data_IF_838539138906
#
_entry.id   IF_838539138906
#
_cell.length_a   1.000
_cell.length_b   1.000
_cell.length_c   1.000
_cell.angle_alpha   90.00
_cell.angle_beta   90.00
_cell.angle_gamma   90.00
#
_symmetry.space_group_name_H-M   'P 1'
#
loop_
_entity.id
_entity.type
_entity.pdbx_description
1 polymer ?
2 polymer ?
3 non-polymer ?
4 water ?
#
# COMPACT_ATOMS: atom_id res chain seq x y z
N UNK A 1 -9.80 2.60 -35.20
CA UNK A 1 -8.96 2.19 -34.02
C UNK A 1 -9.79 2.17 -32.74
N UNK A 2 -9.59 1.10 -32.01
CA UNK A 2 -10.28 0.93 -30.75
C UNK A 2 -9.57 1.90 -29.80
N UNK A 3 -8.33 2.27 -30.14
CA UNK A 3 -7.58 3.22 -29.32
C UNK A 3 -8.18 4.63 -29.43
N UNK A 4 -8.68 4.99 -30.62
CA UNK A 4 -9.29 6.31 -30.82
C UNK A 4 -10.61 6.32 -30.04
N UNK A 5 -11.27 5.17 -29.99
CA UNK A 5 -12.52 5.04 -29.26
C UNK A 5 -12.24 5.15 -27.75
N UNK A 6 -11.14 4.54 -27.31
CA UNK A 6 -10.78 4.58 -25.90
C UNK A 6 -10.46 6.02 -25.56
N UNK A 7 -9.91 6.75 -26.54
CA UNK A 7 -9.61 8.16 -26.31
C UNK A 7 -10.88 8.91 -26.02
N UNK A 8 -11.93 8.62 -26.78
CA UNK A 8 -13.19 9.28 -26.52
C UNK A 8 -13.76 8.96 -25.12
N UNK A 9 -13.68 7.68 -24.75
CA UNK A 9 -14.16 7.18 -23.46
C UNK A 9 -13.34 7.84 -22.34
N UNK A 10 -12.03 7.85 -22.49
CA UNK A 10 -11.18 8.48 -21.49
C UNK A 10 -11.49 9.95 -21.25
N UNK A 11 -11.83 10.69 -22.30
CA UNK A 11 -12.17 12.12 -22.12
C UNK A 11 -13.35 12.33 -21.19
N UNK A 12 -14.25 11.35 -21.10
CA UNK A 12 -15.41 11.47 -20.18
C UNK A 12 -15.01 11.03 -18.77
N UNK A 13 -13.94 10.24 -18.66
CA UNK A 13 -13.54 9.69 -17.39
C UNK A 13 -12.53 10.56 -16.63
N UNK A 14 -11.65 11.21 -17.39
CA UNK A 14 -10.61 12.00 -16.78
C UNK A 14 -11.07 13.28 -16.08
N UNK A 15 -10.26 13.75 -15.15
CA UNK A 15 -10.57 14.98 -14.42
C UNK A 15 -10.35 16.22 -15.29
N UNK A 16 -10.46 17.40 -14.69
CA UNK A 16 -10.30 18.67 -15.40
C UNK A 16 -9.07 18.69 -16.33
N UNK A 17 -7.97 18.20 -15.77
CA UNK A 17 -6.68 18.21 -16.45
C UNK A 17 -6.42 17.02 -17.37
N UNK A 18 -7.49 16.34 -17.77
CA UNK A 18 -7.37 15.18 -18.65
C UNK A 18 -6.41 14.09 -18.19
N UNK A 19 -6.30 13.93 -16.86
CA UNK A 19 -5.53 12.84 -16.25
C UNK A 19 -6.46 12.27 -15.15
N UNK A 20 -6.27 11.00 -14.78
CA UNK A 20 -7.12 10.43 -13.73
C UNK A 20 -6.37 10.33 -12.37
N UNK A 21 -6.83 11.06 -11.35
CA UNK A 21 -6.19 11.01 -10.04
C UNK A 21 -6.54 9.69 -9.32
N UNK A 22 -5.92 9.45 -8.17
CA UNK A 22 -6.21 8.25 -7.40
C UNK A 22 -7.69 8.28 -7.00
N UNK A 23 -8.22 9.46 -6.74
CA UNK A 23 -9.61 9.57 -6.34
C UNK A 23 -10.61 9.31 -7.47
N UNK A 24 -10.32 9.82 -8.65
CA UNK A 24 -11.15 9.60 -9.82
C UNK A 24 -11.04 8.11 -10.19
N UNK A 25 -9.85 7.53 -10.01
CA UNK A 25 -9.65 6.10 -10.30
C UNK A 25 -10.52 5.24 -9.38
N UNK A 26 -10.48 5.54 -8.09
CA UNK A 26 -11.26 4.84 -7.09
C UNK A 26 -12.71 4.85 -7.47
N UNK A 27 -13.23 6.04 -7.84
CA UNK A 27 -14.66 6.07 -8.18
C UNK A 27 -14.98 5.35 -9.47
N UNK A 28 -14.13 5.46 -10.47
CA UNK A 28 -14.40 4.74 -11.72
C UNK A 28 -14.46 3.23 -11.45
N UNK A 29 -13.46 2.70 -10.72
CA UNK A 29 -13.40 1.26 -10.47
C UNK A 29 -14.57 0.76 -9.64
N UNK A 30 -14.95 1.54 -8.62
CA UNK A 30 -16.05 1.10 -7.77
C UNK A 30 -17.35 1.18 -8.52
N UNK A 31 -17.50 2.12 -9.47
CA UNK A 31 -18.73 2.21 -10.25
C UNK A 31 -18.80 0.98 -11.16
N UNK A 32 -17.66 0.53 -11.65
CA UNK A 32 -17.66 -0.67 -12.47
C UNK A 32 -17.84 -1.94 -11.61
N UNK A 33 -17.20 -2.07 -10.44
CA UNK A 33 -17.44 -3.33 -9.72
C UNK A 33 -18.85 -3.48 -9.13
N UNK A 34 -19.46 -2.38 -8.76
CA UNK A 34 -20.82 -2.43 -8.26
C UNK A 34 -21.73 -3.03 -9.32
N UNK A 35 -21.41 -2.83 -10.61
CA UNK A 35 -22.20 -3.44 -11.68
C UNK A 35 -21.84 -4.91 -11.93
N UNK A 36 -20.95 -5.46 -11.12
CA UNK A 36 -20.61 -6.88 -11.24
C UNK A 36 -20.58 -7.50 -9.83
N UNK A 37 -21.76 -7.55 -9.16
CA UNK A 37 -21.86 -8.11 -7.80
C UNK A 37 -21.38 -9.57 -7.65
N UNK A 38 -21.23 -10.26 -8.76
CA UNK A 38 -20.70 -11.62 -8.71
C UNK A 38 -19.23 -11.56 -8.27
N UNK A 39 -18.65 -10.35 -8.29
CA UNK A 39 -17.24 -10.17 -7.85
C UNK A 39 -17.30 -9.64 -6.41
N UNK A 40 -16.83 -10.46 -5.48
CA UNK A 40 -16.84 -10.07 -4.10
C UNK A 40 -15.70 -9.08 -3.81
N UNK A 41 -16.07 -8.01 -3.12
CA UNK A 41 -15.10 -6.98 -2.75
C UNK A 41 -15.71 -5.92 -1.83
N UNK A 42 -14.89 -5.40 -0.93
CA UNK A 42 -15.29 -4.36 -0.03
C UNK A 42 -15.17 -3.02 -0.80
N UNK A 43 -14.73 -3.11 -2.06
CA UNK A 43 -14.54 -1.92 -2.89
C UNK A 43 -13.04 -1.56 -2.95
N UNK A 44 -12.64 -0.74 -3.92
CA UNK A 44 -11.25 -0.31 -4.00
C UNK A 44 -11.03 0.89 -3.05
N UNK A 45 -10.15 0.73 -2.07
CA UNK A 45 -9.84 1.77 -1.08
C UNK A 45 -8.98 2.89 -1.64
N UNK A 46 -9.02 4.06 -1.01
CA UNK A 46 -8.28 5.19 -1.51
C UNK A 46 -6.79 4.90 -1.41
N UNK A 47 -6.37 4.32 -0.30
CA UNK A 47 -4.97 3.98 -0.16
C UNK A 47 -4.48 3.06 -1.28
N UNK A 48 -5.22 2.01 -1.57
CA UNK A 48 -4.84 1.12 -2.66
C UNK A 48 -4.84 1.84 -4.03
N UNK A 49 -5.80 2.76 -4.27
CA UNK A 49 -5.83 3.53 -5.52
C UNK A 49 -4.63 4.48 -5.63
N UNK A 50 -4.21 5.05 -4.51
CA UNK A 50 -3.05 5.93 -4.59
C UNK A 50 -1.83 5.08 -4.91
N UNK A 51 -1.80 3.87 -4.37
CA UNK A 51 -0.68 2.98 -4.63
C UNK A 51 -0.71 2.57 -6.08
N UNK A 52 -1.89 2.22 -6.61
CA UNK A 52 -1.92 1.79 -8.01
C UNK A 52 -1.53 2.95 -8.95
N UNK A 53 -2.00 4.15 -8.66
CA UNK A 53 -1.61 5.29 -9.49
C UNK A 53 -0.08 5.51 -9.47
N UNK A 54 0.53 5.55 -8.28
CA UNK A 54 1.97 5.78 -8.16
C UNK A 54 2.80 4.83 -9.00
N UNK A 55 2.47 3.55 -8.85
CA UNK A 55 3.10 2.45 -9.54
C UNK A 55 2.89 2.51 -11.05
N UNK A 56 1.78 3.06 -11.50
CA UNK A 56 1.58 3.22 -12.94
C UNK A 56 2.05 4.59 -13.47
N UNK A 57 2.44 5.49 -12.58
CA UNK A 57 2.82 6.85 -12.97
C UNK A 57 4.30 7.00 -13.42
N UNK A 58 4.58 6.44 -14.59
CA UNK A 58 5.91 6.42 -15.22
C UNK A 58 6.58 7.75 -15.51
N UNK A 59 5.75 8.74 -15.83
CA UNK A 59 6.21 10.07 -16.15
C UNK A 59 6.01 10.99 -14.96
N UNK A 60 5.83 10.40 -13.78
CA UNK A 60 5.64 11.11 -12.51
C UNK A 60 4.86 12.42 -12.58
N UNK A 61 3.62 12.39 -13.07
CA UNK A 61 2.81 13.61 -13.09
C UNK A 61 1.89 13.60 -11.90
N UNK A 62 1.88 12.47 -11.18
CA UNK A 62 1.03 12.32 -10.01
C UNK A 62 -0.34 11.71 -10.30
N UNK A 63 -0.67 11.59 -11.58
CA UNK A 63 -1.97 11.03 -12.01
C UNK A 63 -1.73 10.17 -13.23
N UNK A 64 -2.79 9.48 -13.68
CA UNK A 64 -2.67 8.61 -14.85
C UNK A 64 -3.09 9.30 -16.13
N UNK A 65 -2.14 9.42 -17.06
CA UNK A 65 -2.45 10.02 -18.34
C UNK A 65 -3.17 8.97 -19.19
N UNK A 66 -3.56 9.34 -20.40
CA UNK A 66 -4.26 8.44 -21.30
C UNK A 66 -3.58 7.08 -21.49
N UNK A 67 -2.31 7.08 -21.90
CA UNK A 67 -1.60 5.82 -22.13
C UNK A 67 -1.46 4.94 -20.86
N UNK A 68 -1.25 5.56 -19.72
CA UNK A 68 -1.14 4.84 -18.44
C UNK A 68 -2.49 4.25 -18.06
N UNK A 69 -3.55 5.03 -18.19
CA UNK A 69 -4.87 4.53 -17.83
C UNK A 69 -5.26 3.36 -18.74
N UNK A 70 -5.00 3.49 -20.05
CA UNK A 70 -5.34 2.45 -20.99
C UNK A 70 -4.55 1.19 -20.71
N UNK A 71 -3.28 1.37 -20.37
CA UNK A 71 -2.47 0.24 -20.05
C UNK A 71 -3.03 -0.48 -18.82
N UNK A 72 -3.30 0.30 -17.78
CA UNK A 72 -3.86 -0.23 -16.53
C UNK A 72 -5.18 -0.96 -16.79
N UNK A 73 -6.07 -0.30 -17.55
CA UNK A 73 -7.37 -0.87 -17.86
C UNK A 73 -7.30 -2.18 -18.66
N UNK A 74 -6.42 -2.22 -19.68
CA UNK A 74 -6.24 -3.45 -20.47
C UNK A 74 -5.85 -4.60 -19.53
N UNK A 75 -4.98 -4.33 -18.55
CA UNK A 75 -4.59 -5.38 -17.61
C UNK A 75 -5.78 -5.76 -16.71
N UNK A 76 -6.51 -4.76 -16.20
CA UNK A 76 -7.63 -5.06 -15.30
C UNK A 76 -8.69 -5.93 -16.00
N UNK A 77 -9.09 -5.59 -17.22
CA UNK A 77 -10.11 -6.39 -17.88
C UNK A 77 -9.63 -7.79 -18.19
N UNK A 78 -8.32 -7.93 -18.49
CA UNK A 78 -7.75 -9.24 -18.78
C UNK A 78 -7.71 -10.06 -17.49
N UNK A 79 -7.36 -9.43 -16.39
CA UNK A 79 -7.28 -10.18 -15.14
C UNK A 79 -8.65 -10.49 -14.57
N UNK A 80 -9.59 -9.59 -14.84
CA UNK A 80 -10.94 -9.83 -14.35
C UNK A 80 -11.47 -11.09 -15.06
N UNK A 81 -11.14 -11.29 -16.33
CA UNK A 81 -11.63 -12.50 -17.00
C UNK A 81 -10.99 -13.74 -16.32
N UNK A 82 -9.73 -13.62 -15.91
CA UNK A 82 -9.06 -14.74 -15.24
C UNK A 82 -9.71 -15.02 -13.89
N UNK A 83 -10.06 -13.95 -13.19
CA UNK A 83 -10.73 -14.08 -11.89
C UNK A 83 -12.05 -14.90 -12.06
N UNK A 84 -12.83 -14.63 -13.10
CA UNK A 84 -14.10 -15.38 -13.30
C UNK A 84 -13.77 -16.86 -13.65
N UNK A 85 -12.71 -17.03 -14.44
CA UNK A 85 -12.27 -18.37 -14.85
C UNK A 85 -11.90 -19.20 -13.63
N UNK A 86 -11.20 -18.61 -12.66
CA UNK A 86 -10.82 -19.39 -11.50
C UNK A 86 -11.70 -19.37 -10.26
N UNK A 87 -12.83 -18.64 -10.33
CA UNK A 87 -13.81 -18.65 -9.23
C UNK A 87 -14.70 -19.86 -9.68
N UNK A 88 -14.17 -21.07 -9.48
CA UNK A 88 -14.84 -22.27 -10.02
C UNK A 88 -16.12 -22.74 -9.38
N UNK A 89 -16.33 -22.32 -8.15
CA UNK A 89 -17.53 -22.63 -7.38
C UNK A 89 -18.46 -21.39 -7.31
N UNK A 90 -18.18 -20.36 -8.11
CA UNK A 90 -19.00 -19.12 -8.10
C UNK A 90 -19.24 -18.58 -6.68
N UNK A 91 -18.20 -18.58 -5.87
CA UNK A 91 -18.29 -18.03 -4.49
C UNK A 91 -18.03 -16.52 -4.43
N UNK A 92 -17.67 -15.90 -5.56
CA UNK A 92 -17.35 -14.48 -5.56
C UNK A 92 -15.87 -14.13 -5.29
N UNK A 93 -15.08 -15.10 -4.83
CA UNK A 93 -13.65 -14.89 -4.49
C UNK A 93 -12.81 -16.04 -5.10
N UNK A 94 -11.51 -15.84 -5.33
CA UNK A 94 -10.72 -16.98 -5.81
C UNK A 94 -10.28 -17.81 -4.60
N UNK A 95 -10.71 -19.07 -4.60
CA UNK A 95 -10.42 -19.92 -3.47
C UNK A 95 -8.94 -20.26 -3.32
N UNK A 96 -8.56 -20.61 -2.11
CA UNK A 96 -7.20 -20.96 -1.81
C UNK A 96 -6.60 -22.00 -2.80
N UNK A 97 -7.36 -23.04 -3.11
CA UNK A 97 -6.83 -24.08 -3.98
C UNK A 97 -6.71 -23.62 -5.46
N UNK A 98 -7.51 -22.64 -5.88
CA UNK A 98 -7.47 -22.11 -7.25
C UNK A 98 -6.46 -20.97 -7.51
N UNK A 99 -5.99 -20.30 -6.44
CA UNK A 99 -5.08 -19.14 -6.59
C UNK A 99 -3.78 -19.38 -7.35
N UNK A 100 -3.12 -20.54 -7.11
CA UNK A 100 -1.88 -20.79 -7.84
C UNK A 100 -2.15 -20.71 -9.37
N UNK A 101 -3.22 -21.38 -9.80
CA UNK A 101 -3.59 -21.40 -11.20
C UNK A 101 -4.02 -20.05 -11.76
N UNK A 102 -4.63 -19.23 -10.92
CA UNK A 102 -5.07 -17.91 -11.35
C UNK A 102 -3.84 -17.02 -11.61
N UNK A 103 -2.83 -17.10 -10.77
CA UNK A 103 -1.65 -16.26 -11.02
C UNK A 103 -0.91 -16.68 -12.33
N UNK A 104 -0.78 -17.99 -12.52
CA UNK A 104 -0.11 -18.49 -13.72
C UNK A 104 -0.93 -18.09 -14.94
N UNK A 105 -2.26 -18.17 -14.86
CA UNK A 105 -3.09 -17.79 -16.01
C UNK A 105 -2.88 -16.30 -16.31
N UNK A 106 -2.52 -15.54 -15.28
CA UNK A 106 -2.24 -14.11 -15.46
C UNK A 106 -0.80 -13.92 -15.97
N UNK A 107 -0.04 -15.00 -16.11
CA UNK A 107 1.30 -14.88 -16.63
C UNK A 107 2.38 -14.86 -15.57
N UNK A 108 2.03 -15.16 -14.33
CA UNK A 108 2.99 -15.15 -13.24
C UNK A 108 3.35 -16.51 -12.64
N UNK A 109 4.63 -16.83 -12.63
CA UNK A 109 5.02 -18.15 -12.09
C UNK A 109 5.99 -17.97 -10.93
N UNK A 110 5.46 -18.01 -9.72
CA UNK A 110 6.25 -17.70 -8.53
C UNK A 110 6.67 -18.90 -7.70
N UNK A 111 7.84 -18.79 -7.07
CA UNK A 111 8.35 -19.87 -6.22
C UNK A 111 7.52 -19.81 -4.94
N UNK A 112 7.35 -20.96 -4.30
CA UNK A 112 6.56 -21.08 -3.09
C UNK A 112 6.69 -19.98 -2.04
N UNK A 113 7.91 -19.61 -1.70
CA UNK A 113 8.14 -18.61 -0.68
C UNK A 113 7.56 -17.24 -1.01
N UNK A 114 7.86 -16.75 -2.21
CA UNK A 114 7.33 -15.45 -2.66
C UNK A 114 5.82 -15.57 -2.71
N UNK A 115 5.35 -16.66 -3.29
CA UNK A 115 3.94 -16.87 -3.36
C UNK A 115 3.27 -16.84 -1.97
N UNK A 116 3.83 -17.56 -0.99
CA UNK A 116 3.25 -17.56 0.39
C UNK A 116 3.17 -16.14 0.96
N UNK A 117 4.21 -15.35 0.74
CA UNK A 117 4.20 -13.99 1.25
C UNK A 117 3.06 -13.16 0.63
N UNK A 118 2.87 -13.33 -0.67
CA UNK A 118 1.86 -12.57 -1.38
C UNK A 118 0.48 -12.94 -0.84
N UNK A 119 0.28 -14.24 -0.59
CA UNK A 119 -0.98 -14.70 -0.03
C UNK A 119 -1.14 -14.09 1.39
N UNK A 120 -0.09 -14.01 2.21
CA UNK A 120 -0.34 -13.45 3.55
C UNK A 120 -0.76 -11.98 3.44
N UNK A 121 -0.14 -11.26 2.51
CA UNK A 121 -0.43 -9.84 2.34
C UNK A 121 -1.80 -9.49 1.72
N UNK A 122 -2.29 -10.33 0.81
CA UNK A 122 -3.51 -10.06 0.08
C UNK A 122 -4.72 -10.97 0.27
N UNK A 123 -4.54 -12.12 0.90
CA UNK A 123 -5.71 -12.99 1.04
C UNK A 123 -6.50 -12.73 2.28
N UNK A 124 -7.71 -13.26 2.36
CA UNK A 124 -8.51 -13.13 3.55
C UNK A 124 -8.13 -14.26 4.53
N UNK A 125 -8.95 -14.40 5.57
CA UNK A 125 -8.71 -15.42 6.60
C UNK A 125 -8.56 -16.87 6.11
N UNK A 126 -9.36 -17.27 5.10
CA UNK A 126 -9.25 -18.64 4.60
C UNK A 126 -8.19 -18.79 3.51
N UNK A 127 -7.47 -17.74 3.24
CA UNK A 127 -6.50 -17.83 2.18
C UNK A 127 -7.17 -17.66 0.82
N UNK A 128 -8.41 -17.14 0.77
CA UNK A 128 -9.06 -16.89 -0.52
C UNK A 128 -8.79 -15.41 -0.91
N UNK A 129 -8.97 -15.03 -2.17
CA UNK A 129 -8.72 -13.63 -2.50
C UNK A 129 -9.90 -12.96 -3.17
N UNK A 130 -10.31 -11.81 -2.65
CA UNK A 130 -11.42 -11.10 -3.26
C UNK A 130 -10.93 -10.23 -4.45
N UNK A 131 -11.88 -9.61 -5.14
CA UNK A 131 -11.57 -8.91 -6.36
C UNK A 131 -10.58 -7.74 -6.30
N UNK A 132 -10.83 -6.75 -5.46
CA UNK A 132 -9.90 -5.63 -5.43
C UNK A 132 -8.49 -6.07 -4.97
N UNK A 133 -8.38 -7.05 -4.07
CA UNK A 133 -7.08 -7.54 -3.65
C UNK A 133 -6.34 -8.26 -4.81
N UNK A 134 -7.06 -9.07 -5.57
CA UNK A 134 -6.48 -9.78 -6.72
C UNK A 134 -5.95 -8.74 -7.73
N UNK A 135 -6.81 -7.80 -8.11
CA UNK A 135 -6.41 -6.82 -9.09
C UNK A 135 -5.27 -5.92 -8.59
N UNK A 136 -5.39 -5.39 -7.38
CA UNK A 136 -4.31 -4.52 -6.91
C UNK A 136 -3.00 -5.32 -6.73
N UNK A 137 -3.11 -6.60 -6.29
CA UNK A 137 -1.92 -7.42 -6.16
C UNK A 137 -1.24 -7.56 -7.54
N UNK A 138 -2.02 -7.88 -8.58
CA UNK A 138 -1.40 -8.09 -9.91
C UNK A 138 -0.83 -6.81 -10.53
N UNK A 139 -1.53 -5.68 -10.37
CA UNK A 139 -1.02 -4.41 -10.86
C UNK A 139 0.37 -4.17 -10.27
N UNK A 140 0.48 -4.36 -8.96
CA UNK A 140 1.75 -4.16 -8.28
C UNK A 140 2.84 -5.15 -8.74
N UNK A 141 2.49 -6.44 -8.79
CA UNK A 141 3.38 -7.51 -9.19
C UNK A 141 3.91 -7.25 -10.62
N UNK A 142 3.01 -6.92 -11.55
CA UNK A 142 3.37 -6.58 -12.91
C UNK A 142 4.31 -5.35 -12.92
N UNK A 143 3.97 -4.33 -12.12
CA UNK A 143 4.81 -3.13 -12.09
C UNK A 143 6.21 -3.40 -11.54
N UNK A 144 6.32 -4.22 -10.50
CA UNK A 144 7.62 -4.56 -9.92
C UNK A 144 8.47 -5.46 -10.85
N UNK A 145 7.82 -6.37 -11.56
CA UNK A 145 8.54 -7.18 -12.54
C UNK A 145 9.08 -6.24 -13.66
N UNK A 146 8.23 -5.34 -14.15
CA UNK A 146 8.64 -4.38 -15.18
C UNK A 146 9.72 -3.42 -14.66
N UNK A 147 9.64 -3.03 -13.39
CA UNK A 147 10.62 -2.12 -12.81
C UNK A 147 12.02 -2.74 -12.78
N UNK A 148 12.06 -4.01 -12.40
CA UNK A 148 13.31 -4.73 -12.30
C UNK A 148 13.94 -4.87 -13.70
N UNK A 149 13.11 -5.21 -14.70
CA UNK A 149 13.60 -5.36 -16.08
C UNK A 149 14.21 -4.09 -16.63
N UNK A 150 13.53 -2.98 -16.41
CA UNK A 150 13.99 -1.67 -16.87
C UNK A 150 15.33 -1.33 -16.22
N UNK A 151 15.46 -1.68 -14.95
CA UNK A 151 16.65 -1.37 -14.21
C UNK A 151 17.79 -2.33 -14.55
N UNK A 152 17.47 -3.56 -14.93
CA UNK A 152 18.48 -4.51 -15.28
C UNK A 152 18.84 -4.29 -16.76
N UNK A 153 19.40 -3.12 -17.06
CA UNK A 153 19.76 -2.81 -18.43
C UNK A 153 20.85 -3.76 -18.93
N UNK A 154 21.66 -4.26 -17.99
CA UNK A 154 22.76 -5.22 -18.23
C UNK A 154 22.36 -6.57 -18.83
N UNK A 155 21.21 -7.09 -18.41
CA UNK A 155 20.79 -8.40 -18.86
C UNK A 155 21.36 -9.37 -17.87
N UNK A 156 21.92 -8.79 -16.80
CA UNK A 156 22.56 -9.51 -15.69
C UNK A 156 21.69 -10.37 -14.80
N UNK A 157 20.58 -9.81 -14.32
CA UNK A 157 19.69 -10.54 -13.42
C UNK A 157 19.90 -9.98 -12.03
N UNK A 158 20.53 -8.81 -11.98
CA UNK A 158 20.81 -8.15 -10.73
C UNK A 158 20.79 -6.67 -11.00
N UNK A 159 20.30 -5.92 -10.03
CA UNK A 159 20.24 -4.49 -10.18
C UNK A 159 20.89 -3.98 -8.91
N UNK A 160 21.42 -2.77 -9.00
CA UNK A 160 22.08 -2.19 -7.86
C UNK A 160 21.50 -0.81 -7.63
N UNK A 161 21.21 -0.51 -6.38
CA UNK A 161 20.55 0.73 -6.02
C UNK A 161 21.18 1.42 -4.79
N UNK A 162 21.17 2.75 -4.82
CA UNK A 162 21.68 3.49 -3.69
C UNK A 162 20.45 3.87 -2.87
N UNK A 163 20.69 4.51 -1.72
CA UNK A 163 19.59 4.86 -0.84
C UNK A 163 18.50 5.77 -1.45
N UNK A 164 18.89 6.75 -2.28
CA UNK A 164 17.90 7.62 -2.88
C UNK A 164 17.01 6.86 -3.86
N UNK A 165 17.64 6.06 -4.71
CA UNK A 165 16.86 5.29 -5.70
C UNK A 165 15.92 4.32 -4.99
N UNK A 166 16.41 3.71 -3.92
CA UNK A 166 15.63 2.72 -3.14
C UNK A 166 14.38 3.36 -2.52
N UNK A 167 14.55 4.53 -1.91
CA UNK A 167 13.41 5.21 -1.31
C UNK A 167 12.42 5.68 -2.37
N UNK A 168 12.93 6.16 -3.48
CA UNK A 168 12.04 6.60 -4.52
C UNK A 168 11.18 5.43 -5.01
N UNK A 169 11.82 4.34 -5.43
CA UNK A 169 11.11 3.14 -5.91
C UNK A 169 10.14 2.54 -4.87
N UNK A 170 10.54 2.50 -3.60
CA UNK A 170 9.69 1.90 -2.57
C UNK A 170 8.66 2.81 -1.96
N UNK A 171 8.99 4.11 -1.81
CA UNK A 171 8.04 5.08 -1.27
C UNK A 171 7.01 5.59 -2.33
N UNK A 172 7.44 5.79 -3.58
CA UNK A 172 6.48 6.20 -4.59
C UNK A 172 5.96 4.91 -5.22
N UNK A 173 5.14 4.16 -4.47
CA UNK A 173 4.55 2.93 -4.93
C UNK A 173 3.29 2.73 -4.09
N UNK B 1 9.41 -2.78 35.45
CA UNK B 1 10.00 -2.56 34.10
C UNK B 1 8.90 -2.31 33.09
N UNK B 2 9.18 -1.30 32.26
CA UNK B 2 8.25 -0.86 31.27
C UNK B 2 8.00 -1.92 30.23
N UNK B 3 9.03 -2.68 29.89
CA UNK B 3 8.83 -3.67 28.88
C UNK B 3 7.88 -4.77 29.36
N UNK B 4 8.02 -5.19 30.62
CA UNK B 4 7.16 -6.24 31.16
C UNK B 4 5.71 -5.78 31.20
N UNK B 5 5.57 -4.51 31.58
CA UNK B 5 4.32 -3.79 31.67
C UNK B 5 3.65 -3.83 30.26
N UNK B 6 4.43 -3.52 29.23
CA UNK B 6 3.89 -3.58 27.88
C UNK B 6 3.53 -5.03 27.51
N UNK B 7 4.31 -6.03 27.94
CA UNK B 7 3.99 -7.47 27.70
C UNK B 7 2.54 -7.68 28.16
N UNK B 8 2.26 -7.21 29.37
CA UNK B 8 0.95 -7.34 30.00
C UNK B 8 -0.19 -6.70 29.14
N UNK B 9 0.01 -5.45 28.73
CA UNK B 9 -0.94 -4.75 27.87
C UNK B 9 -1.15 -5.53 26.55
N UNK B 10 -0.04 -6.02 25.99
CA UNK B 10 -0.06 -6.76 24.74
C UNK B 10 -0.89 -8.06 24.74
N UNK B 11 -0.86 -8.77 25.85
CA UNK B 11 -1.59 -10.01 26.01
C UNK B 11 -3.08 -9.73 25.89
N UNK B 12 -3.47 -8.50 26.21
CA UNK B 12 -4.88 -8.12 26.10
C UNK B 12 -5.19 -7.72 24.66
N UNK B 13 -4.22 -7.19 23.92
CA UNK B 13 -4.47 -6.75 22.56
C UNK B 13 -4.24 -7.78 21.47
N UNK B 14 -3.33 -8.72 21.71
CA UNK B 14 -3.00 -9.73 20.74
C UNK B 14 -4.16 -10.72 20.51
N UNK B 15 -4.24 -11.29 19.32
CA UNK B 15 -5.30 -12.23 18.99
C UNK B 15 -5.14 -13.54 19.75
N UNK B 16 -5.86 -14.56 19.27
CA UNK B 16 -5.81 -15.88 19.89
C UNK B 16 -4.39 -16.43 19.96
N UNK B 17 -3.69 -16.28 18.83
CA UNK B 17 -2.31 -16.77 18.70
C UNK B 17 -1.21 -15.87 19.29
N UNK B 18 -1.61 -14.88 20.08
CA UNK B 18 -0.66 -13.93 20.70
C UNK B 18 0.22 -13.10 19.74
N UNK B 19 -0.29 -12.85 18.54
CA UNK B 19 0.40 -11.93 17.63
C UNK B 19 -0.74 -11.03 17.21
N UNK B 20 -0.41 -9.87 16.63
CA UNK B 20 -1.44 -8.95 16.21
C UNK B 20 -1.54 -8.97 14.68
N UNK B 21 -2.72 -9.36 14.16
CA UNK B 21 -2.97 -9.42 12.71
C UNK B 21 -3.24 -8.01 12.17
N UNK B 22 -3.22 -7.84 10.84
CA UNK B 22 -3.50 -6.53 10.26
C UNK B 22 -4.92 -6.04 10.74
N UNK B 23 -5.90 -6.94 10.69
CA UNK B 23 -7.23 -6.59 11.15
C UNK B 23 -7.23 -6.20 12.64
N UNK B 24 -6.51 -6.94 13.48
CA UNK B 24 -6.47 -6.53 14.89
C UNK B 24 -5.79 -5.17 15.06
N UNK B 25 -4.75 -4.94 14.26
CA UNK B 25 -4.03 -3.67 14.30
C UNK B 25 -4.98 -2.54 13.92
N UNK B 26 -5.63 -2.71 12.76
CA UNK B 26 -6.59 -1.71 12.28
C UNK B 26 -7.62 -1.39 13.37
N UNK B 27 -8.13 -2.42 14.02
CA UNK B 27 -9.14 -2.20 15.04
C UNK B 27 -8.61 -1.46 16.29
N UNK B 28 -7.37 -1.76 16.67
CA UNK B 28 -6.77 -1.10 17.81
C UNK B 28 -6.47 0.37 17.48
N UNK B 29 -5.84 0.61 16.34
CA UNK B 29 -5.50 1.99 15.94
C UNK B 29 -6.76 2.85 15.82
N UNK B 30 -7.82 2.31 15.23
CA UNK B 30 -9.04 3.10 15.08
C UNK B 30 -9.69 3.41 16.43
N UNK B 31 -9.71 2.44 17.36
CA UNK B 31 -10.30 2.74 18.67
C UNK B 31 -9.48 3.85 19.36
N UNK B 32 -8.16 3.85 19.14
CA UNK B 32 -7.32 4.87 19.76
C UNK B 32 -7.47 6.25 19.15
N UNK B 33 -7.53 6.32 17.83
CA UNK B 33 -7.70 7.64 17.21
C UNK B 33 -9.08 8.21 17.48
N UNK B 34 -10.08 7.34 17.59
CA UNK B 34 -11.46 7.77 17.85
C UNK B 34 -11.53 8.59 19.13
N UNK B 35 -10.62 8.32 20.07
CA UNK B 35 -10.58 9.06 21.33
C UNK B 35 -9.78 10.35 21.15
N UNK B 36 -9.25 10.57 19.94
CA UNK B 36 -8.47 11.77 19.70
C UNK B 36 -8.95 12.51 18.47
N UNK B 37 -10.16 13.06 18.52
CA UNK B 37 -10.82 13.83 17.46
C UNK B 37 -9.95 14.93 16.89
N UNK B 38 -9.01 15.42 17.70
CA UNK B 38 -8.09 16.48 17.27
C UNK B 38 -7.15 15.95 16.19
N UNK B 39 -7.18 14.63 15.99
CA UNK B 39 -6.37 13.99 14.96
C UNK B 39 -7.36 13.71 13.83
N UNK B 40 -7.20 14.45 12.74
CA UNK B 40 -8.09 14.26 11.59
C UNK B 40 -7.62 13.08 10.76
N UNK B 41 -8.57 12.24 10.36
CA UNK B 41 -8.29 11.06 9.56
C UNK B 41 -9.61 10.37 9.22
N UNK B 42 -9.69 9.67 8.10
CA UNK B 42 -10.91 8.92 7.73
C UNK B 42 -10.84 7.53 8.41
N UNK B 43 -9.74 7.29 9.12
CA UNK B 43 -9.53 6.00 9.75
C UNK B 43 -8.36 5.23 9.12
N UNK B 44 -7.84 4.23 9.82
CA UNK B 44 -6.77 3.44 9.23
C UNK B 44 -7.50 2.35 8.45
N UNK B 45 -7.26 2.25 7.14
CA UNK B 45 -7.94 1.22 6.36
C UNK B 45 -7.25 -0.13 6.44
N UNK B 46 -7.95 -1.17 6.00
CA UNK B 46 -7.36 -2.48 6.12
C UNK B 46 -6.14 -2.64 5.20
N UNK B 47 -6.18 -2.05 3.99
CA UNK B 47 -5.03 -2.13 3.09
C UNK B 47 -3.79 -1.50 3.73
N UNK B 48 -3.94 -0.33 4.31
CA UNK B 48 -2.79 0.30 4.99
C UNK B 48 -2.29 -0.52 6.16
N UNK B 49 -3.19 -1.14 6.91
CA UNK B 49 -2.72 -1.95 8.06
C UNK B 49 -2.01 -3.22 7.58
N UNK B 50 -2.52 -3.83 6.51
CA UNK B 50 -1.85 -5.02 5.97
C UNK B 50 -0.45 -4.64 5.51
N UNK B 51 -0.32 -3.44 4.96
CA UNK B 51 0.99 -2.98 4.50
C UNK B 51 1.93 -2.74 5.72
N UNK B 52 1.39 -2.07 6.74
CA UNK B 52 2.23 -1.78 7.92
C UNK B 52 2.65 -3.09 8.60
N UNK B 53 1.73 -4.03 8.73
CA UNK B 53 2.10 -5.31 9.31
C UNK B 53 3.24 -5.94 8.47
N UNK B 54 3.06 -6.00 7.15
CA UNK B 54 4.06 -6.59 6.26
C UNK B 54 5.46 -6.00 6.42
N UNK B 55 5.59 -4.67 6.44
CA UNK B 55 6.93 -4.08 6.54
C UNK B 55 7.53 -4.29 7.93
N UNK B 56 6.66 -4.50 8.93
CA UNK B 56 7.09 -4.71 10.32
C UNK B 56 7.29 -6.16 10.69
N UNK B 57 6.81 -7.07 9.84
CA UNK B 57 6.87 -8.50 10.08
C UNK B 57 8.23 -9.07 9.62
N UNK B 58 9.29 -8.63 10.31
CA UNK B 58 10.64 -9.06 9.95
C UNK B 58 10.89 -10.55 10.07
N UNK B 59 10.18 -11.24 10.97
CA UNK B 59 10.35 -12.68 11.09
C UNK B 59 9.33 -13.42 10.22
N UNK B 60 8.67 -12.68 9.33
CA UNK B 60 7.70 -13.26 8.42
C UNK B 60 6.71 -14.28 8.99
N UNK B 61 6.13 -13.99 10.15
CA UNK B 61 5.13 -14.89 10.71
C UNK B 61 3.76 -14.55 10.11
N UNK B 62 3.63 -13.36 9.52
CA UNK B 62 2.36 -12.92 8.97
C UNK B 62 1.62 -11.94 9.87
N UNK B 63 2.11 -11.79 11.10
CA UNK B 63 1.48 -10.86 12.04
C UNK B 63 2.50 -10.22 12.95
N UNK B 64 2.07 -9.30 13.82
CA UNK B 64 3.08 -8.68 14.68
C UNK B 64 3.19 -9.33 16.03
N UNK B 65 4.37 -9.86 16.31
CA UNK B 65 4.61 -10.46 17.60
C UNK B 65 4.92 -9.31 18.55
N UNK B 66 5.06 -9.62 19.85
CA UNK B 66 5.34 -8.59 20.83
C UNK B 66 6.44 -7.58 20.47
N UNK B 67 7.63 -8.04 20.12
CA UNK B 67 8.71 -7.12 19.82
C UNK B 67 8.38 -6.20 18.65
N UNK B 68 7.75 -6.76 17.61
CA UNK B 68 7.38 -5.98 16.43
C UNK B 68 6.34 -4.93 16.81
N UNK B 69 5.29 -5.34 17.50
CA UNK B 69 4.24 -4.40 17.91
C UNK B 69 4.79 -3.32 18.86
N UNK B 70 5.70 -3.68 19.74
CA UNK B 70 6.27 -2.68 20.65
C UNK B 70 7.09 -1.67 19.82
N UNK B 71 7.89 -2.16 18.90
CA UNK B 71 8.69 -1.24 18.08
C UNK B 71 7.76 -0.29 17.32
N UNK B 72 6.72 -0.87 16.71
CA UNK B 72 5.78 -0.06 15.96
C UNK B 72 5.14 1.01 16.80
N UNK B 73 4.54 0.59 17.92
CA UNK B 73 3.84 1.51 18.83
C UNK B 73 4.70 2.67 19.36
N UNK B 74 5.94 2.38 19.68
CA UNK B 74 6.86 3.40 20.19
C UNK B 74 7.09 4.47 19.13
N UNK B 75 7.19 4.07 17.86
CA UNK B 75 7.37 5.01 16.77
C UNK B 75 6.07 5.78 16.61
N UNK B 76 4.95 5.09 16.58
CA UNK B 76 3.68 5.77 16.45
C UNK B 76 3.48 6.84 17.53
N UNK B 77 3.81 6.54 18.78
CA UNK B 77 3.59 7.59 19.79
C UNK B 77 4.61 8.73 19.65
N UNK B 78 5.83 8.40 19.21
CA UNK B 78 6.90 9.39 19.02
C UNK B 78 6.53 10.28 17.83
N UNK B 79 5.96 9.66 16.80
CA UNK B 79 5.55 10.40 15.62
C UNK B 79 4.24 11.16 15.85
N UNK B 80 3.38 10.63 16.72
CA UNK B 80 2.09 11.27 17.00
C UNK B 80 2.24 12.57 17.85
N UNK B 81 3.39 12.71 18.47
CA UNK B 81 3.67 13.89 19.30
C UNK B 81 4.14 14.97 18.33
N UNK B 82 5.00 14.57 17.40
CA UNK B 82 5.50 15.49 16.39
C UNK B 82 4.29 16.05 15.61
N UNK B 83 3.34 15.17 15.32
CA UNK B 83 2.12 15.56 14.62
C UNK B 83 1.43 16.70 15.37
N UNK B 84 1.02 16.44 16.61
CA UNK B 84 0.37 17.48 17.41
C UNK B 84 1.28 18.72 17.52
N UNK B 85 2.60 18.48 17.49
CA UNK B 85 3.61 19.54 17.57
C UNK B 85 3.66 20.42 16.34
N UNK B 86 3.40 19.85 15.16
CA UNK B 86 3.46 20.64 13.95
C UNK B 86 2.11 21.02 13.40
N UNK B 87 1.06 20.76 14.18
CA UNK B 87 -0.26 21.14 13.73
C UNK B 87 -0.47 22.50 14.37
N UNK B 88 0.31 23.49 13.90
CA UNK B 88 0.23 24.86 14.40
C UNK B 88 -1.19 25.39 14.25
N UNK B 89 -1.74 25.30 13.05
CA UNK B 89 -3.10 25.76 12.79
C UNK B 89 -4.07 24.97 13.65
N UNK B 90 -3.58 23.90 14.26
CA UNK B 90 -4.44 23.01 15.05
C UNK B 90 -5.68 22.67 14.20
N UNK B 91 -5.41 22.42 12.92
CA UNK B 91 -6.42 22.06 11.93
C UNK B 91 -6.75 20.58 12.05
N UNK B 92 -5.83 19.83 12.65
CA UNK B 92 -6.02 18.40 12.80
C UNK B 92 -5.23 17.66 11.73
N UNK B 93 -4.45 18.43 10.97
CA UNK B 93 -3.62 17.86 9.91
C UNK B 93 -2.36 18.70 9.90
N UNK B 94 -1.35 18.23 9.19
CA UNK B 94 -0.12 18.99 9.12
C UNK B 94 -0.17 19.74 7.79
N UNK B 95 -0.28 21.07 7.87
CA UNK B 95 -0.33 21.87 6.66
C UNK B 95 0.95 21.67 5.88
N UNK B 96 0.88 21.88 4.57
CA UNK B 96 2.02 21.72 3.68
C UNK B 96 3.22 22.54 4.13
N UNK B 97 2.95 23.65 4.79
CA UNK B 97 4.02 24.53 5.27
C UNK B 97 4.80 23.94 6.47
N UNK B 98 4.14 23.06 7.23
CA UNK B 98 4.80 22.46 8.39
C UNK B 98 5.39 21.03 8.18
N UNK B 99 4.91 20.31 7.16
CA UNK B 99 5.39 18.95 6.87
C UNK B 99 6.90 18.82 6.68
N UNK B 100 7.55 19.81 6.05
CA UNK B 100 8.99 19.59 5.92
C UNK B 100 9.65 19.56 7.30
N UNK B 101 9.11 20.36 8.21
CA UNK B 101 9.68 20.42 9.54
C UNK B 101 9.39 19.11 10.24
N UNK B 102 8.11 18.74 10.19
CA UNK B 102 7.62 17.50 10.78
C UNK B 102 8.58 16.35 10.47
N UNK B 103 8.81 16.12 9.18
CA UNK B 103 9.71 15.04 8.76
C UNK B 103 11.09 15.22 9.36
N UNK B 104 11.49 16.49 9.48
CA UNK B 104 12.78 16.81 10.05
C UNK B 104 12.79 16.43 11.52
N UNK B 105 11.75 16.83 12.24
CA UNK B 105 11.62 16.50 13.64
C UNK B 105 11.69 15.00 13.86
N UNK B 106 11.14 14.20 12.93
CA UNK B 106 11.15 12.75 13.05
C UNK B 106 12.50 12.21 12.62
N UNK B 107 13.42 13.11 12.29
CA UNK B 107 14.74 12.67 11.92
C UNK B 107 14.94 12.35 10.46
N UNK B 108 14.00 12.77 9.62
CA UNK B 108 14.14 12.48 8.21
C UNK B 108 14.59 13.68 7.38
N UNK B 109 15.81 13.58 6.85
CA UNK B 109 16.36 14.64 6.00
C UNK B 109 16.34 14.14 4.57
N UNK B 110 15.31 14.51 3.82
CA UNK B 110 15.23 13.98 2.47
C UNK B 110 15.15 14.92 1.28
N UNK B 111 15.82 14.48 0.24
CA UNK B 111 15.91 15.13 -1.06
C UNK B 111 14.60 15.86 -1.45
N UNK B 112 14.72 16.95 -2.21
CA UNK B 112 13.57 17.74 -2.63
C UNK B 112 12.65 16.95 -3.57
N UNK B 113 13.27 16.11 -4.40
CA UNK B 113 12.51 15.32 -5.35
C UNK B 113 11.70 14.18 -4.66
N UNK B 114 12.39 13.44 -3.79
CA UNK B 114 11.79 12.33 -3.05
C UNK B 114 10.72 12.88 -2.14
N UNK B 115 10.96 14.10 -1.67
CA UNK B 115 10.00 14.74 -0.79
C UNK B 115 8.69 15.00 -1.51
N UNK B 116 8.79 15.49 -2.74
CA UNK B 116 7.59 15.77 -3.52
C UNK B 116 6.85 14.49 -3.90
N UNK B 117 7.55 13.43 -4.26
CA UNK B 117 6.87 12.18 -4.59
C UNK B 117 6.07 11.64 -3.37
N UNK B 118 6.66 11.77 -2.18
CA UNK B 118 6.03 11.31 -0.94
C UNK B 118 4.78 12.14 -0.67
N UNK B 119 4.90 13.45 -0.90
CA UNK B 119 3.79 14.36 -0.73
C UNK B 119 2.65 13.95 -1.71
N UNK B 120 3.02 13.65 -2.94
CA UNK B 120 2.06 13.25 -3.96
C UNK B 120 1.35 11.95 -3.58
N UNK B 121 2.11 10.99 -3.05
CA UNK B 121 1.59 9.69 -2.64
C UNK B 121 0.78 9.71 -1.35
N UNK B 122 1.09 10.64 -0.43
CA UNK B 122 0.39 10.69 0.87
C UNK B 122 -0.45 11.90 1.26
N UNK B 123 -0.15 13.10 0.74
CA UNK B 123 -0.94 14.30 1.09
C UNK B 123 -2.29 14.38 0.39
N UNK B 124 -3.07 15.43 0.72
CA UNK B 124 -4.35 15.67 0.06
C UNK B 124 -4.09 16.66 -1.10
N UNK B 125 -5.15 17.20 -1.72
CA UNK B 125 -4.99 18.16 -2.84
C UNK B 125 -4.21 19.36 -2.35
N UNK B 126 -4.53 19.77 -1.11
CA UNK B 126 -3.86 20.91 -0.50
C UNK B 126 -2.40 20.69 -0.18
N UNK B 127 -1.93 19.45 -0.25
CA UNK B 127 -0.54 19.18 0.05
C UNK B 127 -0.39 19.02 1.55
N UNK B 128 -1.52 18.97 2.25
CA UNK B 128 -1.54 18.80 3.70
C UNK B 128 -1.64 17.29 3.96
N UNK B 129 -1.37 16.86 5.20
CA UNK B 129 -1.44 15.44 5.47
C UNK B 129 -2.17 15.05 6.75
N UNK B 130 -3.11 14.11 6.67
CA UNK B 130 -3.81 13.73 7.90
C UNK B 130 -3.07 12.64 8.69
N UNK B 131 -3.65 12.23 9.81
CA UNK B 131 -2.99 11.30 10.74
C UNK B 131 -2.58 9.89 10.27
N UNK B 132 -3.55 9.09 9.82
CA UNK B 132 -3.24 7.73 9.36
C UNK B 132 -2.23 7.85 8.18
N UNK B 133 -2.40 8.87 7.36
CA UNK B 133 -1.48 9.04 6.24
C UNK B 133 -0.08 9.40 6.72
N UNK B 134 0.01 10.31 7.67
CA UNK B 134 1.31 10.70 8.21
C UNK B 134 1.97 9.50 8.87
N UNK B 135 1.22 8.81 9.70
CA UNK B 135 1.73 7.64 10.39
C UNK B 135 2.12 6.54 9.46
N UNK B 136 1.25 6.19 8.51
CA UNK B 136 1.60 5.10 7.63
C UNK B 136 2.81 5.45 6.73
N UNK B 137 2.91 6.71 6.33
CA UNK B 137 4.02 7.15 5.50
C UNK B 137 5.32 6.94 6.27
N UNK B 138 5.34 7.37 7.53
CA UNK B 138 6.52 7.27 8.40
C UNK B 138 6.93 5.84 8.73
N UNK B 139 5.95 4.99 9.01
CA UNK B 139 6.26 3.57 9.26
C UNK B 139 7.00 2.95 8.06
N UNK B 140 6.59 3.32 6.85
CA UNK B 140 7.22 2.78 5.65
C UNK B 140 8.61 3.37 5.40
N UNK B 141 8.69 4.68 5.49
CA UNK B 141 9.96 5.40 5.30
C UNK B 141 10.93 4.83 6.33
N UNK B 142 10.50 4.81 7.58
CA UNK B 142 11.35 4.22 8.59
C UNK B 142 11.75 2.80 8.20
N UNK B 143 10.77 1.98 7.79
CA UNK B 143 11.11 0.62 7.41
C UNK B 143 12.00 0.49 6.18
N UNK B 144 11.81 1.36 5.18
CA UNK B 144 12.66 1.24 4.00
C UNK B 144 14.12 1.65 4.27
N UNK B 145 14.34 2.59 5.18
CA UNK B 145 15.72 2.99 5.53
C UNK B 145 16.39 1.81 6.25
N UNK B 146 15.68 1.26 7.25
CA UNK B 146 16.22 0.13 8.01
C UNK B 146 16.48 -1.01 7.09
N UNK B 147 15.53 -1.27 6.18
CA UNK B 147 15.70 -2.33 5.21
C UNK B 147 17.00 -2.10 4.42
N UNK B 148 17.17 -0.88 3.89
CA UNK B 148 18.36 -0.59 3.11
C UNK B 148 19.62 -0.83 3.95
N UNK B 149 19.67 -0.27 5.15
CA UNK B 149 20.85 -0.47 6.01
C UNK B 149 21.11 -1.94 6.31
N UNK B 150 20.04 -2.70 6.53
CA UNK B 150 20.16 -4.11 6.82
C UNK B 150 20.73 -4.86 5.62
N UNK B 151 20.33 -4.47 4.41
CA UNK B 151 20.83 -5.16 3.22
C UNK B 151 22.26 -4.75 2.79
N UNK B 152 22.71 -3.60 3.24
CA UNK B 152 24.04 -3.08 2.86
C UNK B 152 25.01 -3.56 3.92
N UNK B 153 25.37 -4.84 3.82
CA UNK B 153 26.25 -5.47 4.79
C UNK B 153 27.64 -4.86 4.76
N UNK B 154 28.25 -4.78 3.58
CA UNK B 154 29.58 -4.19 3.50
C UNK B 154 29.59 -2.66 3.74
N UNK B 155 28.43 -2.05 3.98
CA UNK B 155 28.35 -0.63 4.26
C UNK B 155 28.79 0.33 3.15
N UNK B 156 28.62 -0.09 1.91
CA UNK B 156 29.05 0.73 0.78
C UNK B 156 28.03 1.75 0.29
N UNK B 157 26.84 1.79 0.88
CA UNK B 157 25.84 2.76 0.43
C UNK B 157 25.16 2.34 -0.86
N UNK B 158 25.36 1.08 -1.24
CA UNK B 158 24.72 0.49 -2.40
C UNK B 158 24.38 -0.96 -2.10
N UNK B 159 23.23 -1.42 -2.58
CA UNK B 159 22.85 -2.80 -2.37
C UNK B 159 22.55 -3.43 -3.73
N UNK B 160 22.59 -4.76 -3.76
CA UNK B 160 22.35 -5.53 -4.96
C UNK B 160 21.30 -6.63 -4.69
N UNK B 161 20.31 -6.74 -5.57
CA UNK B 161 19.27 -7.76 -5.40
C UNK B 161 18.90 -8.38 -6.71
N UNK B 162 18.53 -9.66 -6.66
CA UNK B 162 18.08 -10.38 -7.85
C UNK B 162 16.55 -10.23 -7.93
N UNK B 163 15.91 -10.73 -8.99
CA UNK B 163 14.44 -10.57 -9.13
C UNK B 163 13.67 -11.17 -7.94
N UNK B 164 14.09 -12.32 -7.44
CA UNK B 164 13.38 -12.90 -6.35
C UNK B 164 13.42 -12.01 -5.08
N UNK B 165 14.59 -11.43 -4.78
CA UNK B 165 14.72 -10.59 -3.59
C UNK B 165 13.88 -9.33 -3.78
N UNK B 166 13.96 -8.75 -4.97
CA UNK B 166 13.22 -7.55 -5.32
C UNK B 166 11.71 -7.71 -5.18
N UNK B 167 11.16 -8.81 -5.69
CA UNK B 167 9.72 -9.03 -5.57
C UNK B 167 9.35 -9.27 -4.13
N UNK B 168 10.17 -9.98 -3.39
CA UNK B 168 9.87 -10.22 -1.99
C UNK B 168 9.82 -8.91 -1.18
N UNK B 169 10.84 -8.07 -1.35
CA UNK B 169 10.94 -6.80 -0.65
C UNK B 169 9.82 -5.81 -1.02
N UNK B 170 9.42 -5.82 -2.29
CA UNK B 170 8.37 -4.90 -2.73
C UNK B 170 6.92 -5.45 -2.64
N UNK B 171 6.71 -6.76 -2.83
CA UNK B 171 5.36 -7.29 -2.73
C UNK B 171 4.97 -7.54 -1.27
N UNK B 172 5.92 -7.93 -0.44
CA UNK B 172 5.57 -8.13 0.96
C UNK B 172 5.81 -6.77 1.69
N UNK B 173 5.00 -5.76 1.37
CA UNK B 173 5.13 -4.42 1.94
C UNK B 173 3.77 -3.72 1.87
N UNK C 1 -22.20 5.90 -18.99
CA UNK C 1 -21.98 5.80 -20.47
C UNK C 1 -20.52 5.36 -20.77
N UNK C 2 -19.54 6.10 -20.24
CA UNK C 2 -18.18 5.65 -20.39
C UNK C 2 -18.14 4.46 -19.37
N UNK C 3 -18.89 4.56 -18.27
CA UNK C 3 -18.91 3.46 -17.31
C UNK C 3 -19.60 2.22 -17.94
N UNK C 4 -20.64 2.45 -18.78
CA UNK C 4 -21.32 1.34 -19.48
C UNK C 4 -20.26 0.55 -20.32
N UNK C 5 -19.49 1.33 -21.11
CA UNK C 5 -18.44 0.83 -22.00
C UNK C 5 -17.38 0.05 -21.17
N UNK C 6 -16.85 0.62 -20.10
CA UNK C 6 -15.87 -0.10 -19.28
C UNK C 6 -16.51 -1.33 -18.68
N UNK C 7 -17.75 -1.19 -18.21
CA UNK C 7 -18.39 -2.37 -17.67
C UNK C 7 -18.53 -3.50 -18.72
N UNK C 8 -18.82 -3.17 -19.98
CA UNK C 8 -18.96 -4.21 -21.01
C UNK C 8 -17.63 -4.96 -21.25
N UNK C 9 -16.51 -4.38 -20.84
CA UNK C 9 -15.20 -5.09 -21.03
C UNK C 9 -15.06 -6.20 -20.01
N UNK C 10 -15.84 -6.13 -18.92
CA UNK C 10 -15.73 -7.17 -17.92
C UNK C 10 -16.42 -8.43 -18.42
N UNK C 11 -15.98 -9.61 -18.02
CA UNK C 11 -16.71 -10.78 -18.44
C UNK C 11 -17.80 -11.07 -17.38
N UNK D 1 -9.75 -0.91 27.55
CA UNK D 1 -8.80 -0.91 28.72
C UNK D 1 -7.33 -0.88 28.33
N UNK D 2 -6.86 -1.87 27.55
CA UNK D 2 -5.46 -1.84 27.08
C UNK D 2 -5.48 -0.66 26.12
N UNK D 3 -6.65 -0.44 25.53
CA UNK D 3 -6.86 0.66 24.60
C UNK D 3 -6.64 1.96 25.37
N UNK D 4 -7.28 2.09 26.53
CA UNK D 4 -7.06 3.28 27.36
C UNK D 4 -5.57 3.53 27.56
N UNK D 5 -4.82 2.48 27.92
CA UNK D 5 -3.39 2.70 28.14
C UNK D 5 -2.74 3.25 26.88
N UNK D 6 -2.91 2.60 25.73
CA UNK D 6 -2.29 3.09 24.49
C UNK D 6 -2.71 4.52 24.22
N UNK D 7 -4.01 4.77 24.38
CA UNK D 7 -4.52 6.10 24.16
C UNK D 7 -3.80 7.14 25.04
N UNK D 8 -3.40 6.74 26.26
CA UNK D 8 -2.73 7.70 27.15
C UNK D 8 -1.32 8.00 26.70
N UNK D 9 -0.76 7.17 25.82
CA UNK D 9 0.59 7.46 25.30
C UNK D 9 0.58 8.64 24.32
N UNK D 10 -0.59 8.97 23.82
CA UNK D 10 -0.71 10.06 22.85
C UNK D 10 -0.66 11.40 23.54
N UNK D 11 0.29 12.23 23.13
CA UNK D 11 0.42 13.58 23.67
C UNK D 11 -0.83 14.37 23.26
X LIG E 1 -7.72 14.85 -12.48
X LIG F 1 1.18 10.20 -15.19
X LIG G 1 -14.46 -19.22 -5.59
X LIG H 1 -10.58 -6.17 -0.85
X LIG I 1 -4.27 -12.61 16.22
X LIG J 1 5.88 -11.31 12.82
X LIG K 1 -2.20 22.23 10.64
X LIG L 1 -6.27 9.35 5.66
#
# INVERSE_FOLDING_TARGET
EEVRQFRRLFAQLAGDDMEVSATELMNILNKVVTRHPDLKTDGFGIDTCRSMVAVMDSDTTGKLGFEEFKYLWNNIKKWQAIYKQFDVDRSGTIGSSELPGAFEAAGFHLNEHLYSMIIRRYSDEGGNMDFDNFISCLVRLDAMFRAFKSLDKDGTGQIQVNIQEWLQLTMYS
EEVRQFRRLFAQLAGDDMEVSATELMNILNKVVTRHPDLKTDGFGIDTCRSMVAVMDSDTTGKLGFEEFKYLWNNIKKWQAIYKQFDVDRSGTIGSSELPGAFEAAGFHLNEHLYSMIIRRYSDEGGNMDFDNFISCLVRLDAMFRAFKSLDKDGTGQIQVNIQEWLQLTMYS
DAIDALSSDFT
DAIDALSSDFT
CA CA
CA CA
CA CA
CA CA
CA CA
CA CA
CA CA
CA CA
#
